data_IF_319352237507
#
_entry.id   IF_319352237507
#
_cell.length_a   1.000
_cell.length_b   1.000
_cell.length_c   1.000
_cell.angle_alpha   90.00
_cell.angle_beta   90.00
_cell.angle_gamma   90.00
#
_symmetry.space_group_name_H-M   'P 1'
#
loop_
_entity.id
_entity.type
_entity.pdbx_description
1 polymer ?
#
# COMPACT_ATOMS: atom_id res chain seq x y z
N UNK A 1 -55.43 12.08 0.03
CA UNK A 1 -53.82 12.40 0.32
C UNK A 1 -52.45 10.58 1.02
N UNK A 2 -52.21 10.40 -0.02
CA UNK A 2 -51.59 9.20 0.02
C UNK A 2 -50.34 9.19 0.29
N UNK A 3 -50.49 8.32 1.61
CA UNK A 3 -48.96 8.06 2.60
C UNK A 3 -47.60 7.53 1.82
N UNK A 4 -46.17 8.02 1.77
CA UNK A 4 -45.26 8.01 1.45
C UNK A 4 -43.92 8.10 2.44
N UNK A 5 -43.41 6.74 2.25
CA UNK A 5 -42.14 6.83 2.67
C UNK A 5 -42.23 5.86 4.08
N UNK A 6 -42.38 4.74 3.41
CA UNK A 6 -41.58 3.68 4.69
C UNK A 6 -40.74 2.75 3.88
N UNK A 7 -39.32 3.48 3.68
CA UNK A 7 -37.99 3.08 3.78
C UNK A 7 -37.86 2.00 4.06
N UNK A 8 -37.97 0.59 3.32
CA UNK A 8 -37.43 -0.71 3.69
C UNK A 8 -36.00 -0.83 3.73
N UNK A 9 -35.69 -0.53 5.14
CA UNK A 9 -34.19 -1.06 4.87
C UNK A 9 -33.80 -2.39 4.64
N UNK A 10 -33.56 -3.10 3.76
CA UNK A 10 -33.04 -4.28 3.21
C UNK A 10 -31.72 -4.93 4.44
N UNK A 11 -32.29 -4.96 5.18
CA UNK A 11 -31.30 -5.40 6.65
C UNK A 11 -30.41 -6.91 5.71
N UNK A 12 -29.83 -6.74 5.44
CA UNK A 12 -28.62 -8.13 5.37
C UNK A 12 -28.45 -8.72 6.75
N UNK A 13 -29.07 -9.88 6.57
CA UNK A 13 -29.25 -10.51 7.96
C UNK A 13 -27.92 -10.33 8.72
N UNK A 14 -27.98 -9.89 9.89
CA UNK A 14 -26.84 -9.32 10.78
C UNK A 14 -26.04 -10.98 11.04
N UNK A 15 -26.42 -11.86 10.75
CA UNK A 15 -26.14 -13.66 10.92
C UNK A 15 -24.98 -13.75 9.72
N UNK A 16 -25.44 -13.26 8.42
CA UNK A 16 -24.63 -13.47 7.45
C UNK A 16 -23.21 -12.58 7.45
N UNK A 17 -23.55 -11.70 8.19
CA UNK A 17 -22.31 -10.64 8.41
C UNK A 17 -21.67 -11.18 9.55
N UNK A 18 -21.84 -11.62 10.53
CA UNK A 18 -20.83 -12.27 11.70
C UNK A 18 -20.57 -13.90 10.68
N UNK A 19 -21.00 -14.64 10.12
CA UNK A 19 -20.57 -15.47 9.84
C UNK A 19 -19.26 -15.21 8.55
N UNK A 20 -19.27 -13.69 7.90
CA UNK A 20 -18.59 -13.60 6.94
C UNK A 20 -16.85 -13.15 7.39
N UNK A 21 -17.26 -12.29 8.62
CA UNK A 21 -16.24 -12.13 9.68
C UNK A 21 -15.37 -12.67 10.21
N UNK A 22 -16.10 -14.34 10.86
CA UNK A 22 -15.74 -15.54 11.43
C UNK A 22 -14.78 -16.16 10.42
N UNK A 23 -15.34 -16.24 9.12
CA UNK A 23 -14.89 -16.67 8.13
C UNK A 23 -13.32 -15.97 7.65
N UNK A 24 -13.81 -15.42 7.59
CA UNK A 24 -12.26 -13.92 7.37
C UNK A 24 -10.87 -14.52 8.63
N UNK A 25 -12.12 -14.59 9.76
CA UNK A 25 -10.95 -14.15 10.94
C UNK A 25 -10.24 -15.38 10.75
N UNK A 26 -11.16 -16.22 10.63
CA UNK A 26 -9.76 -18.19 10.16
C UNK A 26 -9.64 -17.91 9.08
N UNK A 27 -9.60 -17.26 8.15
CA UNK A 27 -9.01 -17.55 6.81
C UNK A 27 -7.49 -17.16 7.42
N UNK A 28 -7.50 -15.66 7.92
CA UNK A 28 -6.35 -14.77 8.14
C UNK A 28 -5.20 -15.65 9.46
N UNK A 29 -5.80 -16.35 10.51
CA UNK A 29 -5.06 -16.95 11.16
C UNK A 29 -4.88 -18.13 10.92
N UNK A 30 -5.51 -19.17 9.70
CA UNK A 30 -4.49 -19.99 9.15
C UNK A 30 -3.75 -20.05 7.94
N UNK A 31 -3.92 -18.74 7.76
CA UNK A 31 -2.83 -18.26 6.83
C UNK A 31 -1.45 -17.84 7.68
N UNK A 32 -1.62 -17.31 9.25
CA UNK A 32 -0.20 -16.92 9.32
C UNK A 32 -0.02 -17.93 10.41
N UNK A 33 -0.73 -19.15 10.72
CA UNK A 33 -0.12 -20.47 11.17
C UNK A 33 0.89 -20.54 9.99
N UNK A 34 0.39 -20.87 9.01
CA UNK A 34 0.95 -21.77 7.66
C UNK A 34 2.23 -20.52 7.48
N UNK A 35 2.23 -19.48 6.97
CA UNK A 35 3.89 -18.54 7.26
C UNK A 35 4.46 -18.68 8.18
N UNK A 36 3.87 -18.81 9.55
CA UNK A 36 4.78 -19.39 10.96
C UNK A 36 5.53 -20.57 10.53
N UNK A 37 5.08 -21.45 10.38
CA UNK A 37 5.40 -22.52 10.27
C UNK A 37 5.86 -22.57 8.83
N UNK A 38 6.33 -22.32 7.75
CA UNK A 38 7.46 -21.76 6.37
C UNK A 38 8.38 -21.07 7.16
N UNK A 39 7.90 -20.21 7.83
CA UNK A 39 9.38 -19.38 8.36
C UNK A 39 10.56 -20.43 9.68
N UNK A 40 9.54 -21.42 10.51
CA UNK A 40 10.71 -22.52 11.12
C UNK A 40 11.35 -23.63 10.39
N UNK A 41 10.72 -23.57 9.38
CA UNK A 41 11.22 -25.02 8.63
C UNK A 41 12.50 -24.07 7.78
N UNK A 42 11.92 -22.79 7.12
CA UNK A 42 13.09 -22.60 6.02
C UNK A 42 14.13 -21.99 6.93
N UNK A 43 13.77 -21.75 8.31
CA UNK A 43 15.01 -21.26 9.32
C UNK A 43 16.02 -22.19 9.80
N UNK A 44 15.41 -23.42 10.06
CA UNK A 44 15.64 -24.73 10.38
C UNK A 44 16.76 -25.58 9.49
N UNK A 45 16.63 -25.28 8.23
CA UNK A 45 17.10 -25.62 7.57
C UNK A 45 18.12 -24.77 7.00
N UNK A 46 18.22 -23.57 6.62
CA UNK A 46 19.47 -22.89 6.17
C UNK A 46 20.58 -22.35 7.56
N UNK A 47 19.51 -21.45 8.29
CA UNK A 47 20.59 -21.24 9.30
C UNK A 47 21.40 -21.92 10.21
N UNK A 48 21.39 -23.20 11.08
CA UNK A 48 22.12 -24.24 11.14
C UNK A 48 22.79 -24.33 10.38
N UNK A 49 22.63 -24.94 9.17
CA UNK A 49 23.28 -25.31 7.81
C UNK A 49 24.42 -24.27 7.41
N UNK A 50 23.96 -23.13 7.24
CA UNK A 50 24.96 -22.06 6.63
C UNK A 50 26.00 -21.18 7.82
N UNK A 51 25.49 -21.19 9.00
CA UNK A 51 25.91 -20.14 9.98
C UNK A 51 26.46 -21.24 11.23
N UNK A 52 26.30 -22.70 11.36
CA UNK A 52 25.64 -23.34 12.60
C UNK A 52 25.51 -22.71 14.20
N UNK A 53 24.02 -22.45 13.63
CA UNK A 53 23.20 -21.44 14.94
C UNK A 53 22.51 -22.43 15.49
N UNK A 54 21.82 -21.97 16.41
CA UNK A 54 20.79 -22.77 17.00
C UNK A 54 19.31 -22.86 16.01
N UNK A 55 18.72 -24.18 16.42
CA UNK A 55 17.48 -24.12 15.44
C UNK A 55 16.05 -23.07 16.43
N UNK A 56 15.35 -23.17 16.03
CA UNK A 56 14.09 -22.10 16.25
C UNK A 56 13.22 -22.98 16.69
N UNK A 57 12.05 -22.99 17.47
CA UNK A 57 11.05 -23.12 17.69
C UNK A 57 10.08 -22.53 17.01
N UNK A 58 8.64 -22.89 16.82
CA UNK A 58 7.53 -22.20 16.38
C UNK A 58 7.48 -20.42 16.86
N UNK A 59 6.84 -21.11 18.00
CA UNK A 59 6.98 -19.68 19.10
C UNK A 59 8.49 -18.43 19.17
N UNK A 60 9.56 -19.55 18.60
CA UNK A 60 10.35 -18.31 18.48
C UNK A 60 10.17 -17.77 16.29
N UNK A 61 10.22 -18.25 15.99
CA UNK A 61 9.97 -18.01 14.54
C UNK A 61 8.78 -17.02 14.65
N UNK A 62 7.61 -17.10 15.10
CA UNK A 62 6.62 -16.25 15.25
C UNK A 62 6.56 -14.73 16.56
N UNK A 63 7.74 -14.89 17.66
CA UNK A 63 8.59 -14.03 18.01
C UNK A 63 9.49 -13.29 17.03
N UNK A 64 10.29 -13.79 16.70
CA UNK A 64 11.20 -13.28 15.36
C UNK A 64 10.53 -12.08 14.38
N UNK A 65 8.98 -12.90 13.93
CA UNK A 65 8.23 -12.03 12.88
C UNK A 65 7.70 -11.20 13.56
N UNK A 66 7.01 -10.97 14.80
CA UNK A 66 6.66 -9.99 15.36
C UNK A 66 7.86 -8.82 15.70
N UNK A 67 8.91 -9.19 16.08
CA UNK A 67 9.96 -8.24 16.54
C UNK A 67 10.04 -7.71 15.31
N UNK A 68 10.75 -8.20 13.72
CA UNK A 68 11.42 -7.99 12.73
C UNK A 68 9.72 -6.85 12.12
N UNK A 69 8.13 -7.25 12.77
CA UNK A 69 7.26 -6.45 12.18
C UNK A 69 6.79 -5.10 13.32
N UNK A 70 7.51 -4.84 14.14
CA UNK A 70 7.40 -4.00 14.55
C UNK A 70 8.38 -2.92 14.87
N UNK A 71 9.96 -3.48 14.07
CA UNK A 71 11.13 -3.00 14.18
C UNK A 71 10.82 -2.05 12.27
N UNK A 72 10.27 -3.08 11.24
CA UNK A 72 10.33 -3.03 10.19
C UNK A 72 8.70 -2.29 9.62
N UNK A 73 7.64 -2.63 10.82
CA UNK A 73 6.42 -1.90 10.35
C UNK A 73 6.03 -0.70 11.58
N UNK A 74 6.73 -0.66 12.41
CA UNK A 74 6.42 0.85 13.41
C UNK A 74 6.42 2.26 12.50
N UNK A 75 7.41 1.86 11.23
CA UNK A 75 7.20 3.31 10.63
C UNK A 75 6.95 3.38 9.02
N UNK A 76 6.00 3.60 9.11
CA UNK A 76 4.95 3.51 7.68
C UNK A 76 3.60 2.92 7.98
N UNK A 77 2.97 3.64 7.99
CA UNK A 77 0.77 3.61 7.56
C UNK A 77 0.00 3.33 8.92
N UNK A 78 -0.76 4.21 9.53
CA UNK A 78 -1.67 5.04 10.27
C UNK A 78 -2.05 5.85 10.15
N UNK A 79 -2.64 6.84 8.89
CA UNK A 79 -3.38 7.22 8.14
C UNK A 79 -4.27 6.70 7.78
N UNK A 80 -5.39 6.34 8.74
CA UNK A 80 -6.59 6.63 8.60
C UNK A 80 -7.23 7.49 8.33
N UNK A 81 -8.20 7.41 7.34
CA UNK A 81 -9.23 8.57 6.91
C UNK A 81 -10.49 8.35 7.73
N UNK A 82 -10.40 9.10 8.75
CA UNK A 82 -12.08 9.23 9.27
C UNK A 82 -12.07 10.32 8.24
N UNK A 83 -13.38 10.53 7.35
CA UNK A 83 -14.02 11.42 6.71
C UNK A 83 -15.45 11.72 8.01
N UNK A 84 -14.90 13.26 8.41
CA UNK A 84 -16.48 14.27 8.40
C UNK A 84 -16.31 15.84 8.83
N UNK A 85 -16.60 16.61 8.27
CA UNK A 85 -16.83 18.06 8.65
C UNK A 85 -16.11 18.99 9.74
N UNK A 86 -15.85 20.04 8.88
CA UNK A 86 -16.20 21.05 9.37
C UNK A 86 -14.78 21.32 10.34
N UNK A 87 -14.19 22.56 9.69
CA UNK A 87 -13.63 24.19 10.39
C UNK A 87 -12.42 24.20 11.34
N UNK A 88 -11.47 24.90 10.35
CA UNK A 88 -10.60 25.60 11.44
C UNK A 88 -8.93 25.83 11.98
N UNK A 89 -8.20 26.21 11.09
CA UNK A 89 -6.63 26.66 11.71
C UNK A 89 -5.69 25.74 11.01
N UNK A 90 -5.16 26.53 10.55
CA UNK A 90 -3.97 25.60 9.85
C UNK A 90 -3.11 25.44 11.11
N UNK A 91 -2.72 23.94 11.51
CA UNK A 91 -0.82 23.64 11.87
C UNK A 91 -0.04 23.48 10.54
N UNK A 92 0.67 24.11 10.19
CA UNK A 92 1.64 23.79 9.45
C UNK A 92 2.68 22.65 10.03
N UNK A 93 2.60 21.35 10.15
CA UNK A 93 3.37 20.46 10.26
C UNK A 93 4.34 20.10 9.13
N UNK A 94 5.04 21.17 8.69
CA UNK A 94 6.21 20.78 7.57
C UNK A 94 7.19 19.31 7.96
N UNK A 95 6.55 18.39 8.20
CA UNK A 95 7.19 17.16 8.61
C UNK A 95 7.79 16.52 6.93
N UNK A 96 8.68 16.48 6.97
CA UNK A 96 8.91 15.93 5.12
C UNK A 96 8.67 14.62 5.05
N UNK A 97 7.93 14.03 4.32
CA UNK A 97 7.76 12.78 4.02
C UNK A 97 7.05 13.18 2.62
N UNK A 98 7.88 13.00 1.67
CA UNK A 98 7.85 12.84 0.05
C UNK A 98 6.49 12.65 -0.24
N UNK A 99 5.61 11.64 0.26
CA UNK A 99 4.72 10.86 0.19
C UNK A 99 3.44 12.32 -0.05
N UNK A 100 3.14 12.94 0.29
CA UNK A 100 2.78 14.36 0.20
C UNK A 100 2.05 14.47 -1.42
N UNK A 101 4.00 14.82 -1.86
CA UNK A 101 3.70 14.78 -3.23
C UNK A 101 3.34 13.99 -4.28
N UNK A 102 2.99 12.57 -4.12
CA UNK A 102 2.71 11.41 -4.73
C UNK A 102 1.24 11.55 -4.33
N UNK A 103 0.52 11.71 -3.46
CA UNK A 103 -0.81 12.15 -3.90
C UNK A 103 -1.36 13.24 -4.64
N UNK A 104 -0.18 14.10 -5.46
CA UNK A 104 -0.54 15.04 -6.58
C UNK A 104 0.01 14.39 -7.87
N UNK A 105 0.55 13.35 -7.00
CA UNK A 105 1.02 12.91 -8.34
C UNK A 105 0.12 11.68 -9.36
N UNK A 106 -0.69 11.04 -8.71
CA UNK A 106 -2.00 10.13 -9.04
C UNK A 106 -3.06 10.80 -9.81
N UNK A 107 -3.15 12.36 -8.90
CA UNK A 107 -4.08 13.15 -9.71
C UNK A 107 -3.73 13.79 -10.90
N UNK A 108 -2.32 14.53 -11.32
CA UNK A 108 -1.66 14.58 -12.11
C UNK A 108 -1.74 13.56 -13.47
N UNK A 109 -1.58 12.43 -13.06
CA UNK A 109 -1.52 11.42 -14.29
C UNK A 109 -2.91 10.95 -14.49
N UNK A 110 -3.69 11.07 -13.69
CA UNK A 110 -5.19 11.38 -14.13
C UNK A 110 -5.57 12.41 -15.41
N UNK A 111 -5.37 13.41 -15.17
CA UNK A 111 -6.00 14.35 -15.72
C UNK A 111 -5.49 14.93 -16.58
N UNK A 112 -3.91 14.65 -16.55
CA UNK A 112 -2.82 15.63 -17.53
C UNK A 112 -1.77 14.04 -18.53
N UNK A 113 -1.84 13.20 -17.78
CA UNK A 113 -1.20 12.18 -18.22
C UNK A 113 -1.33 11.93 -19.88
N UNK A 114 -2.19 11.58 -20.38
CA UNK A 114 -2.27 11.18 -21.57
C UNK A 114 -2.12 12.12 -22.53
N UNK A 115 -2.08 13.50 -22.21
CA UNK A 115 -1.30 14.85 -23.34
C UNK A 115 0.14 14.59 -23.11
N UNK A 116 0.53 14.60 -22.18
CA UNK A 116 1.96 14.30 -22.36
C UNK A 116 2.73 13.42 -22.11
N UNK A 117 2.05 12.14 -22.41
CA UNK A 117 2.80 10.92 -22.88
C UNK A 117 2.39 10.69 -24.55
N UNK A 118 0.83 11.20 -24.92
CA UNK A 118 1.38 11.86 -26.46
C UNK A 118 2.33 12.88 -26.87
N UNK A 119 2.73 13.85 -26.09
CA UNK A 119 3.45 14.99 -26.42
C UNK A 119 5.22 13.96 -26.25
N UNK A 120 4.99 13.07 -25.69
CA UNK A 120 6.70 12.06 -25.69
C UNK A 120 6.81 10.96 -26.68
N UNK A 121 5.24 10.41 -26.75
CA UNK A 121 5.80 9.66 -28.74
C UNK A 121 5.85 10.82 -29.39
N UNK A 122 5.29 12.15 -29.61
CA UNK A 122 5.82 13.02 -30.64
C UNK A 122 7.05 13.34 -30.94
N UNK A 123 7.94 13.84 -29.39
CA UNK A 123 9.02 13.67 -29.46
C UNK A 123 10.11 12.34 -29.79
N UNK A 124 9.59 11.52 -29.76
CA UNK A 124 10.17 10.09 -30.05
C UNK A 124 10.19 9.51 -31.51
N UNK A 125 9.02 10.12 -32.18
CA UNK A 125 8.96 9.73 -34.02
C UNK A 125 9.54 11.07 -34.73
N UNK A 126 9.37 12.24 -33.71
CA UNK A 126 10.30 13.36 -34.53
C UNK A 126 11.44 13.31 -33.65
N UNK A 127 12.88 13.05 -33.71
CA UNK A 127 13.80 13.65 -33.13
C UNK A 127 14.13 14.60 -33.63
N UNK A 128 14.43 15.92 -32.39
CA UNK A 128 14.48 16.74 -33.02
C UNK A 128 16.18 16.82 -34.04
N UNK A 129 15.83 17.83 -35.00
CA UNK A 129 17.47 17.56 -35.94
C UNK A 129 18.06 18.58 -35.22
N UNK A 130 19.17 18.06 -34.67
CA UNK A 130 20.21 18.91 -34.34
C UNK A 130 20.87 19.80 -35.07
N UNK A 131 20.38 20.91 -34.97
CA UNK A 131 21.23 21.94 -36.19
C UNK A 131 21.83 22.47 -34.88
N UNK A 132 23.34 22.19 -34.66
CA UNK A 132 24.21 22.88 -34.00
C UNK A 132 24.60 23.88 -34.82
N UNK A 133 24.81 25.07 -34.56
CA UNK A 133 25.84 26.17 -35.20
C UNK A 133 27.03 25.74 -35.40
N UNK A 134 27.65 24.85 -35.90
CA UNK A 134 28.96 24.94 -36.15
C UNK A 134 29.42 25.84 -37.53
N UNK A 135 30.10 27.09 -36.94
CA UNK A 135 31.28 26.83 -38.22
C UNK A 135 30.96 28.19 -39.56
N UNK A 136 30.46 29.09 -39.41
CA UNK A 136 30.95 30.62 -40.44
C UNK A 136 32.21 30.22 -40.46
N UNK A 137 33.01 29.96 -41.37
CA UNK A 137 34.15 29.91 -42.28
C UNK A 137 34.26 31.16 -43.05
N UNK A 138 34.33 32.28 -42.69
CA UNK A 138 35.06 33.40 -43.17
C UNK A 138 35.51 34.56 -42.57
#
# INVERSE_FOLDING_TARGET
MTNFFTHKFRKKSPIKIIGMIFFGTIAIVGLAILFGFVLMWLWNWLMPELFGLTTITYWQAVGLFILLKILLGGCGGSGKKKSSKHSGRACKKESGTDFSKWKHYDKFWKEEGNKHFKDYLNRQSNPPQQNDPKSDLE
#
